data_IF_056900998111
#
_entry.id   IF_056900998111
#
_cell.length_a   1.000
_cell.length_b   1.000
_cell.length_c   1.000
_cell.angle_alpha   90.00
_cell.angle_beta   90.00
_cell.angle_gamma   90.00
#
_symmetry.space_group_name_H-M   'P 1'
#
loop_
_entity.id
_entity.type
_entity.pdbx_description
1 polymer ?
#
# COMPACT_ATOMS: atom_id res chain seq x y z
N UNK A 1 16.40 15.75 -1.18
CA UNK A 1 14.59 15.34 -1.02
C UNK A 1 14.58 14.53 -0.11
N UNK A 2 13.58 14.56 0.85
CA UNK A 2 13.61 13.74 1.74
C UNK A 2 12.95 12.12 1.15
N UNK A 3 13.09 10.78 1.70
CA UNK A 3 13.13 9.55 1.82
C UNK A 3 11.52 9.85 1.55
N UNK A 4 11.03 8.83 0.56
CA UNK A 4 9.41 8.76 0.73
C UNK A 4 8.80 7.99 1.99
N UNK A 5 8.01 8.76 2.71
CA UNK A 5 7.29 7.89 3.86
C UNK A 5 5.97 7.48 4.07
N UNK A 6 5.59 6.76 4.76
CA UNK A 6 4.06 6.17 4.88
C UNK A 6 3.54 7.33 5.75
N UNK A 7 2.32 8.57 5.64
CA UNK A 7 1.57 8.99 6.45
C UNK A 7 0.71 8.56 6.81
N UNK A 8 -0.20 8.61 8.23
CA UNK A 8 -1.32 8.23 8.94
C UNK A 8 -1.66 9.41 8.18
N UNK A 9 -2.79 9.07 7.84
CA UNK A 9 -4.19 10.40 7.35
C UNK A 9 -5.25 10.35 8.53
N UNK A 10 -5.51 11.40 8.61
CA UNK A 10 -6.47 12.00 9.50
C UNK A 10 -7.89 12.54 8.96
N UNK A 11 -8.93 12.44 9.97
CA UNK A 11 -10.10 13.11 9.09
C UNK A 11 -10.16 13.75 10.41
N UNK A 12 -9.98 14.92 10.91
CA UNK A 12 -10.38 15.80 12.04
C UNK A 12 -9.99 17.34 11.23
N UNK A 13 -10.84 17.83 11.34
CA UNK A 13 -11.34 19.38 11.08
C UNK A 13 -9.57 19.65 11.03
N UNK A 14 -9.45 20.74 9.94
CA UNK A 14 -7.97 21.18 10.11
C UNK A 14 -6.68 20.85 9.31
N UNK A 15 -7.00 19.27 9.27
CA UNK A 15 -5.90 18.86 9.17
C UNK A 15 -5.57 18.87 7.20
N UNK A 16 -4.61 18.87 6.88
CA UNK A 16 -4.19 18.87 5.35
C UNK A 16 -3.39 17.59 5.30
N UNK A 17 -3.65 16.71 3.79
CA UNK A 17 -2.34 16.32 3.62
C UNK A 17 -1.33 17.02 3.05
N UNK A 18 -0.17 16.41 3.36
CA UNK A 18 1.31 16.79 3.35
C UNK A 18 1.32 16.76 1.68
N UNK A 19 1.92 17.87 1.44
CA UNK A 19 2.62 18.16 0.00
C UNK A 19 2.99 16.66 -0.32
N UNK A 20 3.36 16.22 -1.29
CA UNK A 20 3.81 15.24 -2.33
C UNK A 20 3.37 13.69 -1.55
N UNK A 21 1.97 13.82 -1.25
CA UNK A 21 1.33 12.58 -0.52
C UNK A 21 0.49 12.52 -1.32
N UNK A 22 0.54 10.79 -1.73
CA UNK A 22 -0.95 10.14 -2.36
C UNK A 22 -1.99 9.48 -1.60
N UNK A 23 -2.74 9.92 -1.48
CA UNK A 23 -3.63 8.56 -1.15
C UNK A 23 -3.96 7.39 -1.75
N UNK A 24 -3.57 6.19 -0.61
CA UNK A 24 -3.71 4.51 -0.75
C UNK A 24 -5.05 4.33 0.06
N UNK A 25 -5.55 4.62 0.44
CA UNK A 25 -7.33 4.36 1.28
C UNK A 25 -8.16 3.76 0.19
N UNK A 26 -9.11 2.78 0.92
CA UNK A 26 -9.94 2.69 0.19
C UNK A 26 -11.54 3.90 -0.58
N UNK A 27 -12.08 3.57 -1.08
CA UNK A 27 -11.87 2.05 -2.23
C UNK A 27 -10.63 2.90 -3.19
N UNK A 28 -9.80 3.46 -3.10
CA UNK A 28 -8.92 3.97 -3.92
C UNK A 28 -8.52 2.52 -5.04
N UNK A 29 -7.86 2.88 -6.19
CA UNK A 29 -6.74 1.91 -7.06
C UNK A 29 -5.87 1.25 -6.27
N UNK A 30 -5.14 1.82 -5.05
CA UNK A 30 -3.75 1.30 -4.09
C UNK A 30 -4.35 0.96 -2.90
N UNK A 31 -5.63 1.28 -2.45
CA UNK A 31 -5.94 0.37 -1.10
C UNK A 31 -6.04 -0.79 -1.07
N UNK A 32 -6.02 -1.66 -0.02
CA UNK A 32 -5.86 -2.88 0.25
C UNK A 32 -6.94 -3.85 0.33
N UNK A 33 -7.72 -4.41 -1.01
CA UNK A 33 -8.61 -4.72 -1.26
C UNK A 33 -9.22 -6.14 -0.16
N UNK A 34 -8.61 -6.71 0.96
CA UNK A 34 -8.75 -7.44 1.75
C UNK A 34 -8.90 -6.73 3.20
N UNK A 35 -10.52 -7.05 3.33
CA UNK A 35 -10.35 -6.34 4.75
C UNK A 35 -10.81 -7.22 6.37
N UNK A 36 -9.89 -6.85 6.92
CA UNK A 36 -9.63 -7.30 8.44
C UNK A 36 -11.38 -7.37 8.51
N UNK A 37 -11.21 -9.07 8.94
CA UNK A 37 -12.98 -9.34 9.70
C UNK A 37 -13.59 -9.63 8.42
N UNK A 38 -13.28 -9.37 7.65
CA UNK A 38 -14.52 -10.26 6.31
C UNK A 38 -14.22 -11.36 5.70
N UNK A 39 -14.69 -12.61 5.21
CA UNK A 39 -14.42 -13.98 5.07
C UNK A 39 -13.60 -14.12 4.03
N UNK A 40 -12.26 -15.07 3.45
CA UNK A 40 -12.00 -14.62 2.08
C UNK A 40 -11.39 -16.69 2.39
N UNK A 41 -11.50 -16.97 0.92
CA UNK A 41 -11.39 -18.67 0.70
C UNK A 41 -9.38 -18.42 0.53
N UNK A 42 -9.51 -19.04 1.72
CA UNK A 42 -7.80 -19.90 1.98
C UNK A 42 -7.32 -21.06 1.93
N UNK A 43 -6.68 -21.64 0.66
CA UNK A 43 -6.32 -22.81 0.50
C UNK A 43 -7.95 -23.88 0.82
N UNK A 44 -8.70 -23.47 0.14
CA UNK A 44 -9.96 -24.31 -0.18
C UNK A 44 -11.25 -24.21 1.38
N UNK A 45 -10.48 -23.42 2.44
CA UNK A 45 -11.32 -22.71 3.48
C UNK A 45 -11.88 -21.70 3.57
N UNK A 46 -12.98 -21.33 4.03
CA UNK A 46 -13.53 -20.24 4.17
C UNK A 46 -12.84 -20.00 5.59
N UNK A 47 -11.90 -18.66 5.65
CA UNK A 47 -11.84 -18.07 6.65
C UNK A 47 -11.59 -16.48 6.73
N UNK A 48 -12.22 -15.74 8.25
CA UNK A 48 -12.17 -14.41 8.63
C UNK A 48 -10.82 -14.17 8.47
N UNK A 49 -10.52 -13.17 8.09
CA UNK A 49 -9.05 -12.74 7.31
C UNK A 49 -9.11 -11.78 8.65
N UNK A 50 -7.75 -11.86 9.72
CA UNK A 50 -7.00 -11.00 10.48
C UNK A 50 -5.98 -10.17 9.86
N UNK A 51 -5.56 -9.45 10.77
CA UNK A 51 -4.86 -7.99 10.15
C UNK A 51 -3.24 -9.08 9.37
N UNK A 52 -2.94 -9.90 9.72
CA UNK A 52 -1.41 -10.73 9.38
C UNK A 52 -2.08 -10.87 7.73
N UNK A 53 -2.85 -11.60 7.93
CA UNK A 53 -3.22 -12.51 6.47
C UNK A 53 -3.89 -11.17 5.70
N UNK A 54 -4.71 -9.93 6.12
CA UNK A 54 -4.64 -9.10 5.55
C UNK A 54 -3.60 -8.16 4.41
N UNK A 55 -2.41 -8.37 5.33
CA UNK A 55 -1.20 -8.37 5.02
C UNK A 55 -0.34 -8.87 4.04
N UNK A 56 -0.55 -10.11 4.19
CA UNK A 56 0.04 -10.85 3.47
C UNK A 56 -1.03 -11.05 1.97
N UNK A 57 -2.01 -10.90 1.88
CA UNK A 57 -2.78 -11.58 0.69
C UNK A 57 -2.57 -10.77 0.22
N UNK A 58 -2.41 -8.98 0.73
CA UNK A 58 -2.07 -7.55 -0.02
C UNK A 58 -0.83 -7.51 -0.50
N UNK A 59 0.02 -8.19 0.17
CA UNK A 59 1.48 -8.08 -0.66
C UNK A 59 1.19 -9.01 -2.01
N UNK A 60 0.78 -10.47 -2.14
CA UNK A 60 0.77 -11.12 -3.16
C UNK A 60 -0.46 -10.28 -4.37
N UNK A 61 -1.00 -9.77 -4.03
CA UNK A 61 -1.45 -8.84 -4.78
C UNK A 61 -1.14 -7.50 -5.40
N UNK A 62 -0.51 -7.01 -4.68
CA UNK A 62 0.73 -5.76 -4.68
C UNK A 62 1.67 -6.10 -5.82
N UNK A 63 2.39 -7.36 -5.47
CA UNK A 63 3.63 -8.22 -6.35
C UNK A 63 3.24 -8.28 -7.90
N UNK A 64 1.66 -9.01 -8.19
CA UNK A 64 0.76 -9.65 -9.00
C UNK A 64 0.39 -8.67 -9.98
N UNK A 65 0.77 -7.00 -9.65
CA UNK A 65 0.55 -6.19 -10.64
C UNK A 65 1.22 -5.78 -11.74
N UNK A 66 0.52 -5.47 -12.71
CA UNK A 66 1.61 -5.08 -14.14
C UNK A 66 2.33 -4.02 -13.82
N UNK A 67 3.06 -4.26 -14.54
CA UNK A 67 4.76 -3.62 -14.45
C UNK A 67 3.74 -1.96 -15.03
N UNK A 68 5.18 -0.87 -14.02
CA UNK A 68 4.48 0.07 -14.26
C UNK A 68 2.89 1.06 -13.03
N UNK A 69 2.65 -0.70 -12.58
CA UNK A 69 1.25 -0.16 -11.99
C UNK A 69 1.66 0.83 -10.63
N UNK A 70 2.48 1.02 -9.93
CA UNK A 70 2.87 1.51 -8.62
C UNK A 70 4.03 2.74 -9.45
N UNK A 71 4.25 3.25 -10.64
CA UNK A 71 5.08 4.00 -11.02
C UNK A 71 4.41 5.50 -10.84
N UNK A 72 3.37 5.77 -10.41
CA UNK A 72 2.58 6.94 -10.47
C UNK A 72 2.95 7.29 -8.62
N UNK A 73 3.60 6.57 -7.85
CA UNK A 73 3.66 6.44 -6.47
C UNK A 73 4.84 6.78 -6.47
N UNK A 74 6.24 6.56 -7.58
CA UNK A 74 7.73 6.60 -7.28
C UNK A 74 8.48 7.87 -6.64
N UNK A 75 8.63 7.88 -5.34
CA UNK A 75 9.16 9.41 -5.10
C UNK A 75 8.19 9.95 -3.98
N UNK A 76 6.74 9.36 -3.82
CA UNK A 76 6.07 9.93 -3.18
C UNK A 76 5.78 9.76 -1.70
N UNK A 77 4.77 10.60 -0.61
CA UNK A 77 4.88 9.79 0.74
C UNK A 77 3.46 9.47 0.54
N UNK A 78 2.94 8.35 1.31
CA UNK A 78 1.87 7.42 0.88
C UNK A 78 0.95 7.48 1.85
N UNK A 79 -0.23 8.25 2.34
CA UNK A 79 -1.32 8.20 3.05
C UNK A 79 -2.32 6.92 3.58
N UNK A 80 -2.25 6.92 5.25
CA UNK A 80 -3.45 5.64 4.79
C UNK A 80 -4.02 5.85 6.35
N UNK A 81 -4.95 5.30 6.56
CA UNK A 81 -5.98 4.82 8.00
C UNK A 81 -4.64 4.59 8.93
N UNK A 82 -4.05 3.39 8.99
CA UNK A 82 -3.40 2.18 9.46
C UNK A 82 -2.76 3.12 10.52
N UNK A 83 -2.33 2.74 12.11
CA UNK A 83 -1.47 3.14 12.52
C UNK A 83 0.09 3.22 12.67
N UNK A 84 0.71 3.90 12.81
CA UNK A 84 2.22 4.22 13.28
C UNK A 84 3.09 3.19 13.82
N UNK A 85 4.01 2.46 13.26
CA UNK A 85 4.77 1.92 14.23
C UNK A 85 4.00 0.45 13.99
N UNK A 86 3.12 0.13 13.21
CA UNK A 86 2.56 -1.11 12.84
C UNK A 86 2.45 -1.24 11.67
N UNK A 87 2.38 -2.62 11.15
CA UNK A 87 2.81 -2.85 9.69
C UNK A 87 1.58 -2.77 8.53
N UNK A 88 1.82 -1.83 7.72
CA UNK A 88 0.68 -1.52 6.83
C UNK A 88 0.58 -1.69 5.29
N UNK A 89 -0.44 -1.81 4.51
CA UNK A 89 -0.61 -2.24 3.25
C UNK A 89 0.21 -1.22 2.55
N UNK A 90 0.47 0.32 3.10
CA UNK A 90 1.23 1.38 2.38
C UNK A 90 2.80 1.11 2.51
N UNK A 91 3.50 0.09 3.81
CA UNK A 91 4.99 -0.12 3.47
C UNK A 91 5.35 -0.70 2.88
N UNK A 92 4.43 -2.11 1.96
CA UNK A 92 4.48 -2.74 1.11
C UNK A 92 4.09 -1.75 -0.49
N UNK A 93 3.44 -1.23 -0.36
CA UNK A 93 3.30 -0.32 -1.65
C UNK A 93 4.61 0.51 -1.78
N UNK A 94 5.12 1.15 -0.60
CA UNK A 94 6.10 2.13 -0.74
C UNK A 94 7.35 1.66 -1.08
N UNK A 95 7.77 0.26 -0.58
CA UNK A 95 8.77 -0.44 -1.11
C UNK A 95 8.71 -1.33 -2.36
N UNK A 96 7.39 -1.46 -2.82
CA UNK A 96 7.33 -1.48 -4.80
C UNK A 96 7.18 -0.83 -5.38
N UNK A 97 6.72 0.30 -5.13
CA UNK A 97 7.04 2.02 -6.04
C UNK A 97 8.10 2.01 -5.96
N UNK A 98 9.29 2.00 -5.47
CA UNK A 98 10.60 2.74 -4.73
C UNK A 98 11.93 1.37 -5.13
N UNK A 99 11.18 0.35 -5.43
CA UNK A 99 12.44 -0.35 -5.80
C UNK A 99 13.55 0.25 -7.20
N UNK A 100 14.63 -0.23 -7.07
CA UNK A 100 15.69 0.41 -7.90
C UNK A 100 15.45 -0.36 -9.70
N UNK A 101 15.42 0.67 -10.67
CA UNK A 101 15.01 0.34 -11.75
C UNK A 101 16.53 -0.33 -12.30
N UNK A 102 16.08 -2.19 -12.82
CA UNK A 102 17.20 -2.56 -13.29
C UNK A 102 17.51 -1.65 -14.55
N UNK A 103 18.67 -1.57 -14.96
CA UNK A 103 19.37 -0.71 -15.90
C UNK A 103 19.09 -1.60 -17.37
N UNK A 104 18.22 -0.86 -17.86
CA UNK A 104 17.82 -1.67 -19.17
C UNK A 104 19.32 -1.66 -19.85
N UNK A 105 19.34 -2.64 -20.61
CA UNK A 105 20.64 -2.67 -21.49
C UNK A 105 20.55 -1.60 -22.55
N UNK A 106 21.78 -1.06 -22.58
CA UNK A 106 22.09 -0.14 -24.01
C UNK A 106 21.56 -0.82 -25.06
N UNK A 107 20.61 -0.33 -26.32
CA UNK A 107 20.44 -0.74 -27.41
C UNK A 107 21.41 -1.01 -28.11
#
# INVERSE_FOLDING_TARGET
MDEPKRIKRYRRKGWRMPENTVSITRPGRWGNPFKVGTEHMHNGELKVINGAQSLELHKQWAEAQPPGFFEPLRGKNLACYCDEGKACHGDIILQLANRPREPQPPD
#
